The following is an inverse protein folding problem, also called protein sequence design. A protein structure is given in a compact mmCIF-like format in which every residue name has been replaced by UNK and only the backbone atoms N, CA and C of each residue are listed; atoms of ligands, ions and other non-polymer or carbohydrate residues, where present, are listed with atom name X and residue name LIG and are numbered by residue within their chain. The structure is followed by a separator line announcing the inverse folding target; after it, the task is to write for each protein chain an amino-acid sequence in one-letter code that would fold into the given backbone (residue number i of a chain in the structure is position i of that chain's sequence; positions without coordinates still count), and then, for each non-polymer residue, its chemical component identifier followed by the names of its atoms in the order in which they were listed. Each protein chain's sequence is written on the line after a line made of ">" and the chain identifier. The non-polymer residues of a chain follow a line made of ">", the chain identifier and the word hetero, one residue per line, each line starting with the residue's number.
data_IF_729159389532
#
_entry.id   IF_729159389532
#
_cell.length_a   1.000
_cell.length_b   1.000
_cell.length_c   1.000
_cell.angle_alpha   90.00
_cell.angle_beta   90.00
_cell.angle_gamma   90.00
#
_symmetry.space_group_name_H-M   'P 1'
#
loop_
_entity.id
_entity.type
_entity.pdbx_description
1 polymer ?
#
# COMPACT_ATOMS: atom_id res chain seq x y z
N UNK A 1 1.82 -21.48 -4.84
CA UNK A 1 1.43 -20.34 -4.27
C UNK A 1 -0.13 -20.45 -4.89
N UNK A 2 -0.84 -19.43 -4.13
CA UNK A 2 -2.08 -19.38 -4.44
C UNK A 2 -1.97 -18.09 -5.76
N UNK A 3 -2.64 -17.88 -6.72
CA UNK A 3 -2.55 -17.05 -7.79
C UNK A 3 -3.39 -15.99 -7.45
N UNK A 4 -4.45 -15.65 -6.61
CA UNK A 4 -5.43 -15.41 -6.19
C UNK A 4 -5.51 -15.19 -4.62
N UNK A 5 -6.41 -13.84 -4.33
CA UNK A 5 -6.06 -13.39 -2.70
C UNK A 5 -7.98 -12.62 -2.73
N UNK A 6 -7.95 -12.21 -1.50
CA UNK A 6 -9.08 -11.62 -1.27
C UNK A 6 -8.85 -10.18 -0.72
N UNK A 7 -9.34 -9.29 -1.21
CA UNK A 7 -9.44 -8.23 -1.18
C UNK A 7 -10.77 -7.47 -1.18
N UNK A 8 -10.70 -6.38 -0.03
CA UNK A 8 -12.13 -4.98 0.24
C UNK A 8 -11.41 -4.39 -1.29
N UNK A 9 -12.76 -4.12 -1.76
CA UNK A 9 -12.25 -3.48 -2.94
C UNK A 9 -13.20 -2.21 -3.08
N UNK A 10 -13.49 -0.82 -3.14
CA UNK A 10 -14.03 0.00 -3.79
C UNK A 10 -14.39 -0.15 -5.02
N UNK A 11 -15.88 -0.64 -5.85
CA UNK A 11 -15.99 -0.45 -6.98
C UNK A 11 -17.02 1.02 -7.55
N UNK A 12 -17.51 1.41 -6.69
CA UNK A 12 -18.07 2.98 -7.61
C UNK A 12 -18.30 3.74 -5.74
N UNK A 13 -17.68 5.36 -6.37
CA UNK A 13 -17.43 5.91 -5.47
C UNK A 13 -17.88 7.22 -6.00
N UNK A 14 -18.43 8.31 -4.87
CA UNK A 14 -18.98 9.84 -4.85
C UNK A 14 -20.58 9.50 -5.47
N UNK A 15 -21.22 10.25 -5.91
CA UNK A 15 -22.96 10.50 -5.97
C UNK A 15 -23.17 9.82 -5.25
N UNK A 16 -23.35 10.47 -3.68
CA UNK A 16 -24.20 9.42 -2.62
C UNK A 16 -24.30 7.56 -3.14
N UNK A 17 -23.13 7.12 -4.18
CA UNK A 17 -23.06 5.77 -4.48
C UNK A 17 -21.75 5.46 -3.84
N UNK A 18 -21.50 4.21 -2.97
CA UNK A 18 -20.50 3.76 -2.57
C UNK A 18 -20.78 2.93 -2.55
N UNK A 19 -19.52 1.85 -3.13
CA UNK A 19 -19.90 -0.05 -3.56
C UNK A 19 -18.76 -0.18 -3.11
N UNK A 20 -18.58 -0.69 -1.42
CA UNK A 20 -17.58 -2.00 -1.01
C UNK A 20 -17.78 -3.55 -1.10
N UNK A 21 -16.76 -4.03 -1.73
CA UNK A 21 -16.74 -5.25 -1.48
C UNK A 21 -15.97 -6.26 -1.47
N UNK A 22 -15.98 -7.41 -0.64
CA UNK A 22 -15.19 -8.31 -0.60
C UNK A 22 -15.51 -9.12 -1.24
N UNK A 23 -14.10 -8.94 -2.51
CA UNK A 23 -13.86 -10.12 -3.46
C UNK A 23 -12.80 -11.14 -3.19
N UNK A 24 -13.10 -12.61 -3.85
CA UNK A 24 -12.27 -13.41 -3.14
C UNK A 24 -11.44 -14.20 -4.25
N UNK A 25 -11.59 -13.43 -5.33
CA UNK A 25 -10.38 -13.72 -6.83
C UNK A 25 -9.87 -12.66 -7.24
N UNK A 26 -9.13 -11.93 -6.68
CA UNK A 26 -8.32 -10.76 -6.86
C UNK A 26 -6.61 -11.15 -7.57
N UNK A 27 -6.20 -11.13 -8.51
CA UNK A 27 -5.21 -11.50 -8.39
C UNK A 27 -3.99 -11.48 -7.59
N UNK A 28 -3.20 -11.78 -7.14
CA UNK A 28 -2.08 -11.73 -5.91
C UNK A 28 -1.04 -10.51 -6.89
N UNK A 29 -0.68 -9.68 -6.57
CA UNK A 29 0.32 -8.66 -7.82
C UNK A 29 1.49 -9.66 -7.48
N UNK A 30 2.80 -9.41 -8.35
CA UNK A 30 4.03 -9.38 -8.31
C UNK A 30 4.79 -8.29 -8.43
N UNK A 31 5.56 -8.24 -7.41
CA UNK A 31 6.54 -7.15 -6.93
C UNK A 31 7.53 -6.81 -8.51
N UNK A 32 7.62 -5.87 -8.45
CA UNK A 32 8.67 -5.46 -9.31
C UNK A 32 9.88 -4.82 -9.12
N UNK A 33 10.91 -4.05 -10.07
CA UNK A 33 12.05 -3.77 -9.30
C UNK A 33 12.07 -2.68 -8.00
N UNK A 34 12.94 -3.10 -7.19
CA UNK A 34 12.59 -2.25 -6.13
C UNK A 34 11.43 -2.34 -5.35
N UNK A 35 10.51 -3.67 -5.85
CA UNK A 35 9.80 -3.92 -4.34
C UNK A 35 9.98 -4.80 -3.90
N UNK A 36 8.51 -5.12 -2.82
CA UNK A 36 8.87 -6.58 -2.14
C UNK A 36 6.95 -6.90 -1.87
N UNK A 37 6.69 -7.87 -2.08
CA UNK A 37 5.04 -8.47 -1.95
C UNK A 37 5.27 -8.62 -0.40
N UNK A 38 4.20 -7.93 0.45
CA UNK A 38 3.86 -8.50 1.70
C UNK A 38 2.58 -8.91 2.12
N UNK A 39 2.67 -10.42 3.02
CA UNK A 39 1.47 -11.03 3.14
C UNK A 39 1.06 -9.76 4.69
N UNK A 40 -0.20 -9.32 4.36
CA UNK A 40 -0.84 -8.09 5.47
C UNK A 40 -1.10 -8.79 6.74
N UNK A 41 -0.75 -8.37 7.66
CA UNK A 41 -0.93 -8.81 9.36
C UNK A 41 -2.09 -8.09 9.56
N UNK A 42 -2.10 -6.57 9.45
CA UNK A 42 -2.80 -5.73 10.10
C UNK A 42 -2.53 -4.12 8.84
N UNK A 43 -3.78 -3.94 8.77
CA UNK A 43 -4.25 -2.72 8.03
C UNK A 43 -5.12 -1.97 9.31
N UNK A 44 -4.28 -0.61 9.63
CA UNK A 44 -5.20 0.70 10.19
C UNK A 44 -6.20 1.43 9.20
N UNK A 45 -7.47 1.72 10.13
CA UNK A 45 -8.74 2.51 9.22
C UNK A 45 -8.54 3.78 9.59
N UNK A 46 -8.38 4.52 8.22
CA UNK A 46 -8.19 5.67 8.43
C UNK A 46 -8.80 6.96 7.96
N UNK A 47 -8.99 8.24 8.39
CA UNK A 47 -10.14 9.05 7.92
C UNK A 47 -9.38 9.32 6.49
N UNK A 48 -8.80 9.25 6.04
CA UNK A 48 -8.21 8.77 4.49
C UNK A 48 -9.05 8.17 3.67
N UNK A 49 -9.22 6.74 4.61
CA UNK A 49 -10.05 5.73 3.84
C UNK A 49 -11.37 6.33 3.24
N UNK A 50 -12.71 6.83 4.26
CA UNK A 50 -13.61 7.52 4.20
C UNK A 50 -13.61 8.28 3.25
N UNK A 51 -12.74 9.22 3.10
CA UNK A 51 -12.68 10.58 2.13
C UNK A 51 -12.30 9.52 0.52
N UNK A 52 -11.75 8.79 0.52
CA UNK A 52 -11.21 8.08 -0.42
C UNK A 52 -12.78 7.19 -1.20
N UNK A 53 -13.36 6.93 -0.31
CA UNK A 53 -14.56 5.72 -0.15
C UNK A 53 -15.94 7.25 -1.05
N UNK A 54 -15.95 8.27 0.02
CA UNK A 54 -17.02 9.21 -0.53
C UNK A 54 -16.63 9.82 -1.57
N UNK A 55 -15.45 9.66 -2.66
CA UNK A 55 -14.74 10.42 -3.56
C UNK A 55 -14.62 11.73 -3.19
N UNK A 56 -13.98 12.34 -2.19
CA UNK A 56 -13.71 13.29 -1.63
C UNK A 56 -12.01 13.55 -1.33
N UNK A 57 -11.35 12.56 -2.04
CA UNK A 57 -9.97 12.69 -2.51
C UNK A 57 -9.92 13.56 -3.53
N UNK A 58 -8.82 14.85 -3.45
CA UNK A 58 -8.24 15.24 -5.04
C UNK A 58 -8.17 14.74 -5.99
N UNK A 59 -8.55 13.43 -6.01
CA UNK A 59 -7.94 12.41 -7.33
C UNK A 59 -8.71 11.28 -6.78
N UNK A 60 -9.84 10.56 -7.37
CA UNK A 60 -10.25 9.44 -7.60
C UNK A 60 -9.37 8.10 -8.37
N UNK A 61 -8.76 7.20 -7.82
CA UNK A 61 -8.10 6.30 -7.88
C UNK A 61 -8.83 5.51 -9.20
N UNK A 62 -8.01 4.19 -10.30
CA UNK A 62 -9.03 3.96 -10.73
C UNK A 62 -9.61 2.92 -9.93
N UNK A 63 -11.13 2.24 -10.74
CA UNK A 63 -11.78 1.58 -10.26
C UNK A 63 -11.71 0.27 -10.96
N UNK A 64 -11.53 -1.04 -10.13
CA UNK A 64 -11.74 -1.12 -8.52
C UNK A 64 -10.81 -0.75 -7.99
N UNK A 65 -10.64 -0.36 -6.79
CA UNK A 65 -9.52 -0.27 -6.07
C UNK A 65 -9.09 -0.60 -4.48
N UNK A 66 -8.05 -0.77 -4.08
CA UNK A 66 -7.80 -1.40 -2.90
C UNK A 66 -7.49 -0.17 -2.11
N UNK A 67 -8.16 0.26 -0.70
CA UNK A 67 -7.68 0.97 0.08
C UNK A 67 -6.52 0.93 0.96
N UNK A 68 -6.76 1.12 1.97
CA UNK A 68 -6.02 0.84 3.44
C UNK A 68 -4.64 1.35 3.04
N UNK A 69 -4.16 2.61 3.95
CA UNK A 69 -2.70 3.11 3.96
C UNK A 69 -2.00 2.80 5.32
N UNK A 70 -2.28 2.51 6.19
CA UNK A 70 -1.07 1.50 7.67
C UNK A 70 -0.95 0.28 7.64
N UNK A 71 -0.18 -0.27 6.60
CA UNK A 71 0.13 -1.63 6.37
C UNK A 71 1.28 -1.99 7.52
N UNK A 72 1.29 -3.45 8.20
CA UNK A 72 2.11 -3.79 8.76
C UNK A 72 1.92 -5.49 7.85
N UNK A 73 2.95 -6.22 7.93
CA UNK A 73 2.84 -7.71 7.02
C UNK A 73 4.62 -8.31 7.14
N UNK A 74 4.73 -9.19 7.08
CA UNK A 74 5.54 -9.64 6.75
C UNK A 74 6.08 -10.04 4.88
N UNK A 75 7.11 -9.72 4.83
CA UNK A 75 8.06 -9.82 3.32
C UNK A 75 7.55 -11.24 2.50
N UNK A 76 7.05 -11.64 1.47
CA UNK A 76 7.06 -12.82 1.22
C UNK A 76 7.52 -13.43 -0.25
N UNK A 77 8.09 -11.99 -0.79
CA UNK A 77 8.57 -12.24 -2.12
C UNK A 77 9.32 -10.93 -2.37
N UNK A 78 10.23 -10.95 -2.91
CA UNK A 78 11.20 -9.87 -2.99
C UNK A 78 11.55 -9.78 -4.52
N UNK A 79 11.64 -8.35 -4.90
CA UNK A 79 11.65 -8.30 -6.51
C UNK A 79 13.06 -7.87 -6.66
N UNK A 80 13.53 -7.73 -7.99
CA UNK A 80 14.59 -7.00 -8.08
C UNK A 80 15.49 -6.03 -7.97
N UNK A 81 16.84 -6.03 -7.88
CA UNK A 81 17.63 -5.26 -7.05
C UNK A 81 17.12 -4.81 -5.76
N UNK A 82 16.12 -5.23 -4.77
CA UNK A 82 16.18 -5.40 -3.71
C UNK A 82 17.19 -6.29 -2.85
N UNK A 83 17.96 -5.66 -1.73
CA UNK A 83 18.82 -6.27 -0.98
C UNK A 83 19.04 -6.52 0.18
N UNK A 84 17.76 -5.38 1.14
CA UNK A 84 17.97 -4.80 2.30
C UNK A 84 16.51 -5.50 3.05
N UNK A 85 16.35 -5.91 2.70
CA UNK A 85 15.06 -7.43 2.98
C UNK A 85 15.11 -8.74 2.29
N UNK A 86 14.36 -9.62 3.47
CA UNK A 86 14.80 -11.15 2.87
C UNK A 86 13.29 -11.32 3.35
N UNK A 87 12.72 -12.48 2.73
CA UNK A 87 11.73 -13.28 2.90
C UNK A 87 11.77 -13.93 4.41
N UNK A 88 10.38 -13.12 5.05
CA UNK A 88 9.94 -13.77 6.46
C UNK A 88 10.83 -12.60 7.29
N UNK A 89 11.02 -11.15 6.88
CA UNK A 89 11.30 -10.08 7.38
C UNK A 89 10.03 -9.61 7.95
N UNK A 90 9.53 -8.86 9.35
CA UNK A 90 8.91 -8.20 9.71
C UNK A 90 8.71 -6.62 9.56
N UNK A 91 7.92 -5.91 8.60
CA UNK A 91 7.95 -4.90 8.46
C UNK A 91 6.83 -4.08 8.87
N UNK A 92 6.58 -2.77 8.68
CA UNK A 92 5.67 -1.56 8.73
C UNK A 92 5.88 -0.38 7.59
N UNK A 93 5.04 0.07 6.82
CA UNK A 93 5.00 0.68 5.65
C UNK A 93 4.98 2.28 6.22
N UNK A 94 5.73 2.72 5.88
CA UNK A 94 5.56 4.47 5.86
C UNK A 94 4.63 4.51 4.48
N UNK A 95 3.60 5.20 4.22
CA UNK A 95 2.13 5.29 3.48
C UNK A 95 2.56 6.27 2.62
N UNK A 96 3.94 7.56 2.81
CA UNK A 96 4.20 8.43 1.84
C UNK A 96 5.48 8.18 0.80
N UNK A 97 4.32 7.69 -0.53
CA UNK A 97 5.63 7.32 -1.44
C UNK A 97 6.49 8.60 -2.02
N UNK A 98 7.48 8.84 -1.58
CA UNK A 98 8.51 10.20 -2.28
C UNK A 98 9.17 9.58 -3.40
N UNK A 99 9.62 10.49 -3.86
CA UNK A 99 10.36 10.03 -5.44
C UNK A 99 11.80 10.54 -4.85
N UNK A 100 11.99 10.49 -4.18
CA UNK A 100 13.57 10.55 -3.36
C UNK A 100 14.81 11.14 -4.10
N UNK A 101 14.26 12.09 -5.73
CA UNK A 101 14.89 12.74 -6.30
C UNK A 101 14.89 14.22 -6.57
N UNK A 102 13.21 14.92 -5.82
CA UNK A 102 12.96 16.50 -5.95
C UNK A 102 14.02 17.29 -4.52
N UNK A 103 14.24 18.51 -4.84
CA UNK A 103 14.89 19.06 -3.52
C UNK A 103 14.18 19.07 -2.24
N UNK A 104 13.26 18.86 -2.34
CA UNK A 104 12.26 18.35 -0.45
C UNK A 104 13.00 16.95 -0.22
N UNK A 105 13.05 15.85 -1.64
CA UNK A 105 13.73 14.88 -1.14
C UNK A 105 14.84 14.87 -0.71
N UNK A 106 15.79 15.22 -1.27
CA UNK A 106 17.26 15.62 -0.88
C UNK A 106 17.50 16.41 0.47
N UNK A 107 16.29 16.83 0.61
CA UNK A 107 16.75 17.63 2.34
C UNK A 107 16.27 16.80 3.20
N UNK A 108 15.49 16.02 3.15
CA UNK A 108 15.23 14.80 3.84
C UNK A 108 13.82 15.04 4.60
N UNK A 109 13.40 15.98 3.59
CA UNK A 109 11.89 16.43 3.60
C UNK A 109 11.03 15.26 2.76
N UNK A 110 10.86 14.25 2.36
CA UNK A 110 10.00 13.45 1.74
C UNK A 110 8.35 13.63 2.54
N UNK A 111 8.16 14.40 2.96
CA UNK A 111 6.87 14.32 3.25
C UNK A 111 6.59 15.36 2.61
N UNK A 112 7.26 16.63 2.43
CA UNK A 112 6.71 17.49 1.12
C UNK A 112 7.37 17.47 -0.03
N UNK A 113 7.61 15.93 -0.64
CA UNK A 113 7.05 15.71 -1.80
C UNK A 113 6.79 16.30 -2.70
N UNK A 114 6.99 17.38 -3.94
CA UNK A 114 6.29 17.45 -4.94
C UNK A 114 5.43 16.30 -5.73
N UNK A 115 6.47 15.21 -5.81
CA UNK A 115 5.54 14.14 -6.68
C UNK A 115 5.24 13.08 -5.95
N UNK A 116 5.16 13.39 -4.50
CA UNK A 116 4.10 12.30 -3.59
C UNK A 116 2.95 11.99 -3.21
N UNK A 117 3.14 10.77 -3.42
CA UNK A 117 2.30 10.10 -3.42
C UNK A 117 1.29 9.23 -2.03
N UNK A 118 0.15 9.20 -1.71
CA UNK A 118 -0.09 8.35 -0.57
C UNK A 118 -0.87 6.74 -0.59
N UNK A 119 0.14 5.52 -0.50
CA UNK A 119 -0.34 4.26 -0.29
C UNK A 119 -1.45 4.42 -0.26
N UNK A 120 -2.48 3.33 -0.76
CA UNK A 120 -4.03 2.98 -0.58
C UNK A 120 -4.74 4.06 -1.14
N UNK A 121 -4.02 5.37 -1.18
CA UNK A 121 -5.07 6.24 -2.03
C UNK A 121 -5.15 6.56 -3.45
N UNK A 122 -4.16 6.73 -4.20
CA UNK A 122 -3.43 6.92 -5.24
C UNK A 122 -2.41 5.56 -6.07
N UNK A 123 -2.39 4.43 -5.13
CA UNK A 123 -2.08 2.86 -5.50
C UNK A 123 -3.06 2.15 -4.60
N UNK A 124 -2.79 1.25 -4.98
CA UNK A 124 -3.41 -0.40 -4.44
C UNK A 124 -3.13 -0.31 -2.88
N UNK A 125 -3.79 -0.87 -2.01
CA UNK A 125 -3.53 -0.53 -0.37
C UNK A 125 -3.94 -1.66 0.18
N UNK A 126 -3.59 -1.45 1.18
CA UNK A 126 -3.44 -2.72 2.45
C UNK A 126 -4.76 -3.43 2.57
N UNK A 127 -6.26 -3.14 2.21
CA UNK A 127 -7.55 -3.69 2.67
C UNK A 127 -7.34 -5.19 1.46
N UNK A 128 -6.21 -5.94 1.81
CA UNK A 128 -6.21 -7.52 0.87
C UNK A 128 -4.74 -8.09 1.82
N UNK A 129 -5.32 -9.86 1.29
CA UNK A 129 -4.43 -10.57 2.30
C UNK A 129 -2.90 -9.91 1.23
N UNK A 130 -2.62 -9.45 0.46
CA UNK A 130 -1.05 -9.31 -0.30
C UNK A 130 -1.20 -8.10 -0.78
N UNK A 131 -0.14 -7.31 -0.31
CA UNK A 131 -0.05 -5.88 -0.91
C UNK A 131 1.90 -5.60 -1.72
N UNK A 132 1.78 -5.11 -2.62
CA UNK A 132 3.00 -4.77 -3.11
C UNK A 132 3.31 -3.23 -2.86
N UNK A 133 4.33 -3.28 -2.19
CA UNK A 133 5.34 -2.00 -1.59
C UNK A 133 6.36 -1.73 -2.34
N UNK A 134 6.69 -0.31 -2.21
CA UNK A 134 8.43 -0.38 -2.75
C UNK A 134 9.46 -0.42 -1.65
N UNK A 135 10.15 -1.40 -1.49
CA UNK A 135 11.51 -1.66 -0.42
C UNK A 135 11.96 -0.49 0.34
N UNK A 136 12.14 0.58 -0.09
CA UNK A 136 12.49 1.92 0.36
C UNK A 136 11.30 2.22 1.45
N UNK A 137 10.28 2.51 1.42
CA UNK A 137 9.18 2.69 2.45
C UNK A 137 9.22 1.67 3.21
N UNK A 138 9.54 0.76 3.54
CA UNK A 138 9.20 -0.36 4.34
C UNK A 138 10.56 0.12 5.93
N UNK A 139 9.50 0.00 7.00
CA UNK A 139 10.38 -0.20 8.47
C UNK A 139 10.94 -1.19 9.18
N UNK A 140 11.50 -1.93 9.44
CA UNK A 140 11.76 -2.99 10.44
C UNK A 140 11.24 -2.98 11.61
N UNK A 141 10.00 -3.54 11.74
CA UNK A 141 9.17 -3.56 12.81
C UNK A 141 10.15 -4.63 14.23
N UNK A 142 10.25 -4.23 15.50
CA UNK A 142 10.95 -4.55 16.68
C UNK A 142 10.52 -6.01 16.89
N UNK A 143 11.36 -6.93 17.58
CA UNK A 143 10.91 -8.12 17.82
C UNK A 143 9.93 -7.80 19.08
N UNK A 144 10.11 -7.05 20.01
CA UNK A 144 8.94 -6.83 20.90
C UNK A 144 7.84 -6.63 20.82
N UNK A 145 7.30 -5.83 19.45
CA UNK A 145 6.21 -6.21 18.87
C UNK A 145 5.80 -7.23 18.13
N UNK A 146 4.45 -7.84 18.68
CA UNK A 146 3.47 -8.86 18.19
C UNK A 146 3.05 -8.72 17.45
#
# INVERSE_FOLDING_TARGET
>A
MKTTMRAVRLHEVGNGKTELRLDKDVPVPTPGVGEVLLAVRACGLNQVDLLTRDGQTPQTPPMPHISGTEVAGDVVEVGPGVTQWSVGDRVVLDPILSCGECASCLRGATNMCARGRVFGVQTPGGYAERVVAPAKQLLRLPDSLS
#
